data_IF_131488100220
#
_entry.id   IF_131488100220
#
_cell.length_a   1.000
_cell.length_b   1.000
_cell.length_c   1.000
_cell.angle_alpha   90.00
_cell.angle_beta   90.00
_cell.angle_gamma   90.00
#
_symmetry.space_group_name_H-M   'P 1'
#
loop_
_entity.id
_entity.type
_entity.pdbx_description
1 polymer ?
#
# COMPACT_ATOMS: atom_id res chain seq x y z
N UNK A 1 -11.78 -2.79 11.91
CA UNK A 1 -11.29 -4.26 12.67
C UNK A 1 -9.66 -4.23 12.41
N UNK A 2 -8.54 -4.19 13.33
CA UNK A 2 -7.30 -4.17 13.35
C UNK A 2 -7.04 -6.20 12.09
N UNK A 3 -5.58 -5.56 11.35
CA UNK A 3 -5.25 -6.49 10.23
C UNK A 3 -4.45 -7.15 11.41
N UNK A 4 -4.27 -8.83 10.90
CA UNK A 4 -3.16 -9.51 11.53
C UNK A 4 -1.59 -9.68 10.98
N UNK A 5 -0.44 -9.63 11.55
CA UNK A 5 0.61 -9.16 10.90
C UNK A 5 0.78 -10.87 10.43
N UNK A 6 0.90 -11.60 9.22
CA UNK A 6 1.18 -12.43 9.03
C UNK A 6 3.08 -12.65 8.35
N UNK A 7 3.65 -13.51 9.29
CA UNK A 7 5.22 -13.81 8.38
C UNK A 7 5.18 -14.53 6.94
N UNK A 8 5.29 -13.98 5.73
CA UNK A 8 5.48 -15.14 5.10
C UNK A 8 7.03 -15.02 3.98
N UNK A 9 7.19 -16.17 4.55
CA UNK A 9 8.81 -16.61 4.25
C UNK A 9 9.33 -15.23 5.14
N UNK A 10 10.99 -15.06 4.40
CA UNK A 10 12.03 -14.38 5.60
C UNK A 10 11.58 -12.64 4.96
N UNK A 11 11.00 -12.18 4.01
CA UNK A 11 10.78 -10.81 3.75
C UNK A 11 9.56 -10.18 3.44
N UNK A 12 8.34 -10.75 4.23
CA UNK A 12 7.52 -10.36 3.62
C UNK A 12 6.74 -10.29 4.97
N UNK A 13 5.97 -9.08 5.62
CA UNK A 13 4.78 -9.46 5.98
C UNK A 13 3.01 -9.01 5.31
N UNK A 14 2.24 -9.82 5.52
CA UNK A 14 1.21 -9.98 4.77
C UNK A 14 0.10 -9.22 6.01
N UNK A 15 -0.06 -8.35 6.13
CA UNK A 15 -1.51 -8.00 6.91
C UNK A 15 -2.96 -7.81 6.35
N UNK A 16 -3.56 -8.99 7.19
CA UNK A 16 -5.37 -9.78 6.51
C UNK A 16 -5.72 -9.23 7.75
N UNK A 17 -7.12 -9.50 7.72
CA UNK A 17 -8.18 -9.81 8.50
C UNK A 17 -8.27 -11.48 9.06
N UNK A 18 -7.23 -11.89 8.06
CA UNK A 18 -7.12 -13.74 9.20
C UNK A 18 -6.18 -14.03 9.24
N UNK A 19 -5.68 -15.21 10.01
CA UNK A 19 -4.34 -15.17 10.33
C UNK A 19 -3.74 -16.17 9.56
N UNK A 20 -2.98 -16.53 9.11
CA UNK A 20 -2.17 -17.23 8.09
C UNK A 20 -2.75 -17.56 6.59
N UNK A 21 -3.48 -16.28 6.42
CA UNK A 21 -4.23 -16.29 5.37
C UNK A 21 -4.81 -14.92 4.65
N UNK A 22 -5.12 -15.29 3.51
CA UNK A 22 -5.41 -14.23 2.69
C UNK A 22 -6.81 -13.62 3.18
N UNK A 23 -7.24 -12.51 3.46
CA UNK A 23 -8.88 -11.52 4.08
C UNK A 23 -9.86 -11.42 2.55
N UNK A 24 -8.59 -11.18 1.18
CA UNK A 24 -9.33 -10.44 0.02
C UNK A 24 -8.35 -11.34 -1.21
N UNK A 25 -8.90 -11.29 -2.60
CA UNK A 25 -8.83 -11.26 -3.77
C UNK A 25 -7.90 -10.36 -4.16
N UNK A 26 -7.71 -9.27 -3.55
CA UNK A 26 -6.67 -8.11 -4.04
C UNK A 26 -5.76 -7.40 -2.56
N UNK A 27 -4.26 -7.16 -3.35
CA UNK A 27 -3.84 -6.44 -2.26
C UNK A 27 -2.94 -5.03 -2.71
N UNK A 28 -2.42 -4.64 -1.62
CA UNK A 28 -1.70 -3.04 -1.96
C UNK A 28 -0.52 -3.76 -1.48
N UNK A 29 0.91 -3.61 -2.63
CA UNK A 29 2.01 -3.52 -2.01
C UNK A 29 2.76 -1.91 -1.90
N UNK A 30 3.19 -1.82 -0.49
CA UNK A 30 3.70 -0.56 -0.22
C UNK A 30 5.28 -1.07 0.06
N UNK A 31 6.26 -0.22 -0.97
CA UNK A 31 7.14 -0.42 -1.13
C UNK A 31 8.17 0.96 -1.78
N UNK A 32 9.69 1.09 -1.72
CA UNK A 32 10.40 1.60 -2.75
C UNK A 32 10.25 0.81 -4.18
N UNK A 33 10.32 1.12 -4.77
CA UNK A 33 10.45 0.36 -6.12
C UNK A 33 11.69 0.86 -7.14
N UNK A 34 12.20 0.82 -7.44
CA UNK A 34 13.10 0.57 -8.89
C UNK A 34 13.55 -0.20 -9.77
N UNK A 35 13.21 0.10 -11.50
CA UNK A 35 13.27 -0.58 -12.36
C UNK A 35 15.21 -0.80 -12.44
N UNK A 36 15.44 -2.35 -12.25
CA UNK A 36 16.75 -2.64 -12.40
C UNK A 36 16.83 -3.24 -13.68
N UNK A 37 15.79 -3.41 -14.76
CA UNK A 37 16.08 -4.36 -15.77
C UNK A 37 15.44 -3.45 -16.61
N UNK A 38 16.09 -3.33 -18.08
CA UNK A 38 15.89 -2.71 -19.12
C UNK A 38 14.74 -4.38 -19.74
N UNK A 39 14.57 -5.26 -18.92
CA UNK A 39 13.73 -6.42 -19.79
C UNK A 39 12.15 -6.08 -19.01
N UNK A 40 11.70 -5.76 -20.13
CA UNK A 40 10.09 -5.99 -19.94
C UNK A 40 9.79 -7.49 -19.96
N UNK A 41 8.61 -7.77 -18.96
CA UNK A 41 7.98 -9.17 -18.79
C UNK A 41 8.45 -10.40 -17.88
N UNK A 42 7.80 -10.13 -17.07
CA UNK A 42 7.81 -10.99 -15.96
C UNK A 42 7.59 -12.26 -16.49
N UNK A 43 7.89 -13.88 -16.04
CA UNK A 43 7.54 -14.87 -16.30
C UNK A 43 6.16 -15.02 -16.41
N UNK A 44 6.04 -15.74 -17.28
CA UNK A 44 4.50 -16.30 -18.35
C UNK A 44 3.35 -17.39 -16.94
N UNK A 45 4.30 -17.74 -16.13
CA UNK A 45 3.69 -18.34 -15.06
C UNK A 45 2.70 -17.34 -14.09
N UNK A 46 3.16 -16.14 -14.29
CA UNK A 46 2.14 -14.96 -13.53
C UNK A 46 1.46 -14.51 -14.65
N UNK A 47 0.98 -14.45 -15.59
CA UNK A 47 -0.13 -14.23 -16.39
C UNK A 47 -1.29 -14.00 -15.80
N UNK A 48 -1.94 -14.66 -14.89
CA UNK A 48 -2.97 -15.04 -13.94
C UNK A 48 -2.91 -13.72 -13.50
N UNK A 49 -2.13 -12.78 -12.48
CA UNK A 49 -1.81 -11.84 -11.85
C UNK A 49 -2.26 -10.58 -12.78
N UNK A 50 -3.25 -9.42 -12.20
CA UNK A 50 -3.07 -8.18 -13.18
C UNK A 50 -2.56 -7.16 -11.73
N UNK A 51 -1.33 -6.20 -12.06
CA UNK A 51 -0.85 -5.10 -11.70
C UNK A 51 -1.14 -3.82 -11.60
N UNK A 52 -1.97 -3.40 -11.10
CA UNK A 52 -2.19 -1.93 -11.02
C UNK A 52 -1.36 -0.56 -10.78
N UNK A 53 -1.23 0.41 -11.56
CA UNK A 53 -0.14 1.28 -11.23
C UNK A 53 -0.43 2.66 -10.89
N UNK A 54 -0.44 3.44 -10.10
CA UNK A 54 -0.52 4.47 -10.09
C UNK A 54 0.37 5.86 -10.63
N UNK A 55 1.76 5.81 -11.12
CA UNK A 55 2.61 6.25 -11.27
C UNK A 55 2.96 5.78 -13.09
N UNK A 56 3.81 6.43 -13.61
CA UNK A 56 4.11 6.31 -15.10
C UNK A 56 5.67 5.34 -14.88
N UNK A 57 5.64 4.72 -15.54
CA UNK A 57 7.16 3.96 -15.70
C UNK A 57 8.44 5.22 -15.63
N UNK A 58 9.57 5.36 -14.64
CA UNK A 58 10.27 6.01 -14.59
C UNK A 58 10.17 7.27 -13.80
N UNK A 59 8.69 6.93 -13.21
CA UNK A 59 8.27 8.59 -12.51
C UNK A 59 8.34 8.16 -10.55
N UNK A 60 8.99 9.06 -10.12
CA UNK A 60 7.96 8.95 -8.85
C UNK A 60 6.91 8.99 -8.42
N UNK A 61 5.95 8.28 -7.84
CA UNK A 61 5.19 7.55 -7.21
C UNK A 61 5.46 8.78 -5.45
N UNK A 62 4.58 10.39 -5.65
CA UNK A 62 4.10 11.01 -4.71
C UNK A 62 3.39 10.12 -3.80
N UNK A 63 4.19 9.99 -2.77
CA UNK A 63 3.60 9.05 -1.47
C UNK A 63 2.10 9.01 -1.25
N UNK A 64 1.05 8.36 -2.15
CA UNK A 64 -0.79 8.65 -1.55
C UNK A 64 -1.06 8.40 -0.17
N UNK A 65 -0.05 7.31 0.54
CA UNK A 65 -0.47 7.02 1.57
C UNK A 65 -1.72 5.63 1.39
N UNK A 66 -1.71 4.58 2.68
CA UNK A 66 -2.58 3.63 2.26
C UNK A 66 -4.13 4.12 2.80
N UNK A 67 -4.07 5.32 3.16
CA UNK A 67 -5.53 5.96 3.48
C UNK A 67 -6.04 6.16 2.47
N UNK A 68 -5.53 7.31 1.41
CA UNK A 68 -6.27 7.53 -0.14
C UNK A 68 -6.19 6.38 -1.04
N UNK A 69 -5.10 5.32 -0.70
CA UNK A 69 -5.37 3.92 -1.65
C UNK A 69 -6.18 3.41 -1.27
N UNK A 70 -7.54 3.00 0.27
CA UNK A 70 -8.66 2.21 0.43
C UNK A 70 -9.85 3.00 -0.11
N UNK A 71 -9.61 4.53 0.25
CA UNK A 71 -10.99 5.19 0.07
C UNK A 71 -10.60 5.50 -1.47
N UNK A 72 -9.70 4.77 -2.77
CA UNK A 72 -9.82 5.50 -3.92
C UNK A 72 -10.00 6.49 -4.51
N UNK A 73 -8.98 7.60 -3.64
CA UNK A 73 -8.75 8.55 -3.77
C UNK A 73 -7.03 8.99 -4.86
N UNK A 74 -6.70 7.54 -4.81
CA UNK A 74 -5.85 7.68 -6.21
C UNK A 74 -5.84 7.25 -7.11
N UNK A 75 -5.57 7.71 -8.40
CA UNK A 75 -6.50 7.55 -9.54
C UNK A 75 -4.87 6.84 -10.04
N UNK A 76 -5.60 5.34 -10.69
CA UNK A 76 -5.20 4.62 -11.30
C UNK A 76 -4.47 5.43 -12.51
N UNK A 77 -2.97 5.09 -12.73
CA UNK A 77 -2.85 5.47 -14.13
C UNK A 77 -2.82 4.31 -15.43
N UNK A 78 -2.30 2.82 -14.50
CA UNK A 78 -2.24 2.05 -15.60
C UNK A 78 -3.00 0.64 -15.07
N UNK A 79 -3.42 -0.19 -15.46
CA UNK A 79 -2.94 -1.80 -15.37
C UNK A 79 -3.01 -2.68 -16.48
N UNK A 80 -2.06 -3.90 -16.37
CA UNK A 80 -1.72 -4.53 -17.16
C UNK A 80 -1.00 -6.00 -16.25
N UNK A 81 -1.06 -7.08 -17.04
CA UNK A 81 -1.08 -8.75 -16.98
C UNK A 81 0.62 -8.49 -15.96
N UNK A 82 0.85 -9.39 -15.29
CA UNK A 82 2.04 -9.46 -14.76
C UNK A 82 3.15 -9.87 -15.71
N UNK A 83 3.07 -10.80 -16.46
CA UNK A 83 4.24 -11.19 -17.65
C UNK A 83 4.10 -9.84 -18.76
N UNK A 84 3.57 -9.06 -18.55
CA UNK A 84 3.87 -7.88 -19.68
C UNK A 84 4.28 -6.38 -19.08
N UNK A 85 4.42 -6.93 -17.95
CA UNK A 85 5.27 -6.25 -16.75
C UNK A 85 6.56 -5.75 -16.76
N UNK A 86 7.19 -4.47 -16.35
CA UNK A 86 8.68 -4.71 -15.93
C UNK A 86 8.42 -5.56 -14.67
N UNK A 87 9.98 -6.18 -14.35
CA UNK A 87 10.43 -6.70 -13.15
C UNK A 87 10.77 -5.47 -12.21
N UNK A 88 10.23 -4.86 -11.15
CA UNK A 88 10.88 -4.18 -10.15
C UNK A 88 11.41 -4.63 -8.94
N UNK A 89 12.43 -3.93 -9.01
CA UNK A 89 13.15 -4.12 -7.03
C UNK A 89 12.90 -3.29 -6.36
N UNK A 90 12.02 -4.26 -5.65
CA UNK A 90 11.13 -3.77 -4.44
C UNK A 90 12.24 -3.34 -3.03
N UNK A 91 12.22 -2.83 -2.02
CA UNK A 91 12.40 -2.21 -1.13
C UNK A 91 11.97 -1.93 0.28
N UNK A 92 12.16 -2.00 1.41
CA UNK A 92 11.18 -1.70 2.34
C UNK A 92 11.36 0.12 3.05
N UNK A 93 9.93 0.20 2.68
CA UNK A 93 9.24 1.35 2.54
C UNK A 93 8.45 1.92 4.29
N UNK A 94 7.95 0.50 4.25
CA UNK A 94 7.44 1.10 6.04
C UNK A 94 8.24 1.09 7.22
N UNK A 95 8.11 1.96 7.93
CA UNK A 95 8.88 2.25 9.09
C UNK A 95 8.16 1.21 10.00
N UNK A 96 9.26 0.32 10.46
CA UNK A 96 9.09 -0.59 11.72
C UNK A 96 8.59 0.15 13.22
N UNK A 97 8.92 1.12 13.39
CA UNK A 97 8.47 1.82 15.16
C UNK A 97 8.15 3.03 14.35
N UNK A 98 7.17 3.39 15.76
CA UNK A 98 6.29 4.80 15.12
C UNK A 98 6.77 5.83 16.11
N UNK A 99 8.07 5.84 16.86
CA UNK A 99 8.88 6.80 17.16
C UNK A 99 10.75 6.19 17.85
N UNK A 100 11.29 6.73 17.38
CA UNK A 100 12.98 6.76 17.68
C UNK A 100 13.85 5.78 16.71
N UNK A 101 13.06 4.94 15.74
CA UNK A 101 13.45 4.35 14.76
C UNK A 101 14.25 5.48 13.30
N UNK A 102 14.64 4.33 12.65
CA UNK A 102 15.07 4.71 11.33
C UNK A 102 14.12 5.17 10.38
N UNK A 103 13.32 6.37 10.06
CA UNK A 103 12.72 6.30 9.05
C UNK A 103 12.64 6.36 7.45
N UNK A 104 11.62 4.98 7.06
CA UNK A 104 12.14 5.07 5.80
C UNK A 104 11.34 5.63 4.91
N UNK A 105 10.11 6.56 5.01
CA UNK A 105 9.42 7.47 4.26
C UNK A 105 8.62 8.33 5.10
N UNK A 106 7.89 9.41 4.63
CA UNK A 106 7.68 10.68 4.82
C UNK A 106 6.33 10.96 5.35
N UNK A 107 5.55 9.79 4.87
CA UNK A 107 4.25 10.23 5.68
C UNK A 107 3.98 9.09 7.02
N UNK A 108 5.14 8.55 7.71
CA UNK A 108 5.05 8.24 8.98
C UNK A 108 3.94 6.79 8.90
N UNK A 109 4.00 5.79 7.21
CA UNK A 109 3.47 4.88 7.64
C UNK A 109 4.49 4.10 8.39
N UNK A 110 4.05 3.14 9.14
CA UNK A 110 4.36 2.24 10.47
C UNK A 110 3.75 1.35 10.08
N UNK A 111 4.33 -0.08 10.81
CA UNK A 111 3.44 -1.21 10.60
C UNK A 111 2.34 -1.23 12.32
N UNK A 112 2.79 -0.42 13.29
CA UNK A 112 1.27 0.22 13.84
C UNK A 112 0.12 0.74 13.01
N UNK A 113 0.38 1.84 11.71
CA UNK A 113 -0.36 2.23 11.20
C UNK A 113 -1.33 1.05 10.03
N UNK A 114 -0.38 0.85 9.61
CA UNK A 114 -0.78 -0.52 8.76
C UNK A 114 -1.63 -1.47 9.85
N UNK A 115 -1.27 -1.73 10.81
CA UNK A 115 -2.45 -2.63 11.74
C UNK A 115 -3.87 -1.95 11.90
N UNK A 116 -3.35 -0.75 12.11
CA UNK A 116 -4.74 -0.24 12.73
C UNK A 116 -5.05 0.87 11.33
N UNK A 117 -5.45 0.12 10.31
CA UNK A 117 -5.32 1.13 8.66
C UNK A 117 -7.23 1.11 8.76
N UNK A 118 -7.71 0.47 8.65
CA UNK A 118 -9.23 0.37 8.97
C UNK A 118 -9.54 0.89 10.11
N UNK A 119 -9.63 0.96 11.25
CA UNK A 119 -9.64 1.76 12.09
C UNK A 119 -9.82 3.50 12.14
N UNK A 120 -8.32 3.49 11.49
CA UNK A 120 -8.10 4.76 11.38
C UNK A 120 -9.43 5.32 10.17
N UNK A 121 -9.20 4.84 9.18
CA UNK A 121 -9.94 4.85 7.96
C UNK A 121 -11.38 4.98 8.48
N UNK A 122 -12.32 4.17 9.70
CA UNK A 122 -13.86 4.35 10.27
C UNK A 122 -13.63 5.20 10.88
N UNK A 123 -12.43 6.09 11.55
CA UNK A 123 -13.00 7.11 12.70
C UNK A 123 -12.62 8.36 12.42
N UNK A 124 -11.85 8.62 11.07
CA UNK A 124 -11.31 9.66 10.49
C UNK A 124 -12.45 10.46 9.83
N UNK A 125 -13.57 10.20 9.52
CA UNK A 125 -15.08 10.93 8.93
C UNK A 125 -15.61 11.78 10.36
N UNK A 126 -15.76 11.02 11.41
CA UNK A 126 -16.18 11.38 12.32
C UNK A 126 -14.80 12.27 12.86
N UNK A 127 -14.20 12.76 13.10
CA UNK A 127 -12.71 13.68 13.55
C UNK A 127 -12.77 14.82 12.27
N UNK A 128 -12.63 14.97 11.05
CA UNK A 128 -13.36 15.55 10.14
C UNK A 128 -14.27 16.35 10.25
N UNK A 129 -15.43 15.70 10.69
CA UNK A 129 -16.18 16.69 11.18
C UNK A 129 -16.56 17.24 12.33
N UNK A 130 -15.96 16.44 13.14
CA UNK A 130 -16.00 17.61 14.45
C UNK A 130 -14.72 18.48 14.85
N UNK A 131 -13.68 18.71 13.66
CA UNK A 131 -12.52 19.78 12.75
C UNK A 131 -13.27 20.85 12.03
N UNK A 132 -14.44 20.32 11.32
CA UNK A 132 -15.14 21.20 10.33
C UNK A 132 -16.22 21.92 11.31
N UNK A 133 -16.85 21.27 12.26
CA UNK A 133 -17.89 22.73 13.54
C UNK A 133 -16.83 23.09 14.09
N UNK A 134 -16.15 23.21 14.14
CA UNK A 134 -15.14 23.54 15.30
C UNK A 134 -14.32 24.75 14.31
N UNK A 135 -13.66 24.48 13.22
CA UNK A 135 -13.74 25.95 12.13
C UNK A 135 -15.10 27.00 11.73
N UNK A 136 -16.32 26.44 11.40
CA UNK A 136 -17.82 26.54 11.42
C UNK A 136 -17.40 27.54 12.26
N UNK A 137 -17.84 27.36 13.62
CA UNK A 137 -17.96 28.47 14.71
C UNK A 137 -16.87 29.60 14.70
N UNK A 138 -15.43 28.69 14.54
CA UNK A 138 -14.83 30.14 14.38
C UNK A 138 -14.79 30.85 13.26
N UNK A 139 -15.99 30.80 12.25
CA UNK A 139 -16.04 31.55 10.86
C UNK A 139 -15.09 31.12 9.80
N UNK A 140 -14.05 30.06 10.33
CA UNK A 140 -13.07 29.74 8.91
C UNK A 140 -14.58 28.64 7.77
N UNK A 141 -15.49 28.91 7.45
CA UNK A 141 -16.44 28.25 6.83
C UNK A 141 -15.74 27.48 5.45
N UNK A 142 -14.34 28.07 4.89
CA UNK A 142 -14.23 27.47 3.66
C UNK A 142 -13.53 26.45 3.93
N UNK A 143 -12.89 26.72 5.71
CA UNK A 143 -11.80 25.16 5.98
C UNK A 143 -13.03 23.82 6.33
N UNK A 144 -13.65 24.81 7.08
CA UNK A 144 -14.69 23.47 7.54
C UNK A 144 -15.71 22.87 6.13
N UNK A 145 -15.90 23.78 5.24
CA UNK A 145 -16.45 23.13 3.78
C UNK A 145 -15.21 21.94 3.31
N UNK A 146 -14.04 22.22 3.14
CA UNK A 146 -12.80 21.67 2.69
C UNK A 146 -13.04 20.07 3.73
N UNK A 147 -13.31 20.05 4.65
CA UNK A 147 -12.90 18.93 5.51
C UNK A 147 -14.00 18.23 5.52
N UNK A 148 -15.09 18.42 5.29
CA UNK A 148 -16.68 18.08 5.03
C UNK A 148 -16.89 17.18 3.85
N UNK A 149 -15.93 17.80 2.96
CA UNK A 149 -15.99 16.87 1.38
C UNK A 149 -15.02 15.86 1.75
N UNK A 150 -13.63 16.27 2.35
CA UNK A 150 -12.37 15.22 2.84
C UNK A 150 -13.47 13.85 3.68
N UNK A 151 -14.34 14.18 4.25
CA UNK A 151 -14.86 13.31 4.97
C UNK A 151 -16.04 12.38 4.14
N UNK A 152 -16.47 13.16 3.45
CA UNK A 152 -17.05 12.25 2.03
C UNK A 152 -16.79 11.05 1.44
N UNK A 153 -15.38 11.44 1.32
CA UNK A 153 -14.50 9.89 0.62
C UNK A 153 -14.57 9.05 1.29
N UNK A 154 -14.40 8.49 2.35
CA UNK A 154 -14.15 7.79 3.35
C UNK A 154 -15.39 6.66 3.42
N UNK A 155 -16.38 7.37 2.43
CA UNK A 155 -17.72 6.96 2.23
C UNK A 155 -17.65 5.43 2.16
N UNK A 156 -16.77 5.21 0.94
CA UNK A 156 -16.55 3.70 0.01
C UNK A 156 -15.21 3.48 0.37
N UNK A 157 -14.78 2.49 1.86
CA UNK A 157 -13.64 1.75 2.50
C UNK A 157 -13.58 0.46 1.54
N UNK A 158 -12.66 0.50 0.41
CA UNK A 158 -12.23 -0.91 -0.01
C UNK A 158 -11.58 -1.87 1.16
N UNK A 159 -11.86 -3.18 0.80
CA UNK A 159 -10.96 -3.85 2.31
C UNK A 159 -10.19 -4.63 1.04
N UNK A 160 -8.73 -4.42 1.24
CA UNK A 160 -7.25 -4.97 0.83
C UNK A 160 -6.30 -5.59 2.11
N UNK A 161 -6.18 -6.75 1.75
CA UNK A 161 -4.87 -6.70 2.40
C UNK A 161 -3.31 -6.14 1.73
N UNK A 162 -2.18 -5.72 2.78
CA UNK A 162 -1.26 -5.29 2.79
C UNK A 162 -0.51 -5.65 2.74
N UNK A 163 0.71 -5.38 2.01
CA UNK A 163 2.01 -6.25 1.78
C UNK A 163 3.11 -5.12 2.00
N UNK A 164 3.54 -5.51 3.08
CA UNK A 164 4.77 -4.70 3.67
C UNK A 164 6.61 -5.28 3.47
N UNK A 165 7.26 -4.93 2.93
CA UNK A 165 8.90 -5.18 2.87
C UNK A 165 9.38 -5.50 4.17
N UNK A 166 10.39 -6.35 4.57
CA UNK A 166 11.41 -6.53 5.49
C UNK A 166 12.89 -6.40 5.33
N UNK A 167 12.79 -6.29 3.91
CA UNK A 167 14.35 -6.36 3.76
C UNK A 167 14.86 -4.27 3.41
N UNK A 168 15.70 -4.94 4.20
CA UNK A 168 16.18 -3.44 3.86
C UNK A 168 17.55 -2.72 2.79
N UNK A 169 16.95 -1.82 1.82
CA UNK A 169 17.55 -1.82 0.68
C UNK A 169 19.10 -1.50 0.32
N UNK A 170 19.83 -0.89 1.30
CA UNK A 170 20.90 -0.68 1.61
C UNK A 170 22.18 -1.71 2.46
N UNK A 171 21.57 -3.32 2.25
CA UNK A 171 22.04 -4.12 2.69
C UNK A 171 21.88 -4.90 1.15
N UNK A 172 23.20 -4.85 0.63
CA UNK A 172 23.18 -5.15 -1.20
C UNK A 172 23.12 -7.25 -0.99
N UNK A 173 22.42 -7.61 0.07
CA UNK A 173 22.33 -9.10 0.18
C UNK A 173 20.84 -9.62 -0.05
N UNK A 174 19.73 -8.75 -0.19
CA UNK A 174 18.57 -9.19 -0.33
C UNK A 174 17.63 -8.50 -0.32
N UNK A 175 17.62 -7.56 -2.28
CA UNK A 175 16.59 -7.16 -2.97
C UNK A 175 15.62 -8.01 -3.01
N UNK A 176 14.09 -7.72 -3.24
CA UNK A 176 13.05 -8.96 -3.70
C UNK A 176 12.86 -8.22 -5.19
N UNK A 177 12.44 -8.75 -6.51
CA UNK A 177 12.13 -8.27 -7.30
C UNK A 177 10.13 -8.57 -7.02
N UNK A 178 9.39 -7.66 -8.05
CA UNK A 178 8.22 -7.99 -8.23
C UNK A 178 7.81 -9.01 -8.34
N UNK A 179 8.73 -10.07 -9.48
CA UNK A 179 8.34 -11.30 -9.42
C UNK A 179 8.79 -12.40 -8.67
N UNK A 180 9.45 -12.12 -7.55
CA UNK A 180 9.97 -12.84 -6.67
C UNK A 180 9.13 -12.65 -5.53
N UNK A 181 8.59 -11.53 -5.09
CA UNK A 181 7.42 -11.30 -3.95
C UNK A 181 6.03 -12.07 -4.65
N UNK A 182 5.59 -11.69 -5.82
CA UNK A 182 4.37 -12.46 -6.08
C UNK A 182 4.43 -14.10 -6.01
N UNK A 183 5.53 -14.95 -6.24
CA UNK A 183 5.71 -16.12 -6.25
C UNK A 183 6.06 -16.44 -4.60
N UNK A 184 6.30 -15.58 -3.72
CA UNK A 184 6.66 -15.97 -2.53
C UNK A 184 5.00 -16.09 -1.87
N UNK A 185 4.57 -15.11 -2.08
CA UNK A 185 2.97 -15.25 -1.71
C UNK A 185 2.03 -16.24 -2.36
N UNK A 186 2.43 -16.83 -3.82
CA UNK A 186 1.81 -17.88 -3.91
C UNK A 186 2.28 -19.09 -3.59
N UNK A 187 3.49 -19.08 -3.28
CA UNK A 187 3.73 -20.30 -2.30
C UNK A 187 3.37 -20.71 -0.60
N UNK A 188 3.08 -19.60 -0.15
CA UNK A 188 2.42 -19.72 1.27
C UNK A 188 1.01 -19.54 1.06
N UNK A 189 0.14 -19.61 -0.13
CA UNK A 189 -1.02 -20.00 0.00
C UNK A 189 -2.22 -18.41 -0.50
N UNK A 190 -1.20 -17.06 -0.81
CA UNK A 190 -1.82 -15.98 -0.92
C UNK A 190 -1.72 -15.71 -2.65
N UNK A 191 -3.08 -15.96 -3.15
CA UNK A 191 -3.21 -16.66 -4.50
C UNK A 191 -3.95 -15.01 -4.73
N UNK A 192 -3.29 -13.59 -4.77
CA UNK A 192 -4.15 -12.23 -5.51
C UNK A 192 -4.36 -12.59 -6.76
N UNK A 193 -5.37 -11.76 -6.93
CA UNK A 193 -5.97 -11.78 -8.69
C UNK A 193 -5.32 -10.04 -9.28
N UNK A 194 -5.14 -9.68 -8.35
CA UNK A 194 -4.93 -8.06 -8.81
C UNK A 194 -3.69 -7.33 -7.25
N UNK A 195 -3.19 -6.91 -7.79
CA UNK A 195 -2.00 -6.13 -6.87
C UNK A 195 -1.80 -4.71 -7.66
N UNK A 196 -2.41 -4.12 -6.57
CA UNK A 196 -2.49 -2.39 -6.29
C UNK A 196 -0.40 -2.21 -5.85
N UNK A 197 -0.07 -1.52 -6.95
CA UNK A 197 1.54 -0.97 -6.54
C UNK A 197 1.86 -0.48 -6.32
N UNK A 198 1.78 0.36 -5.07
CA UNK A 198 2.12 1.87 -4.24
C UNK A 198 3.74 1.89 -4.12
N UNK A 199 4.64 2.02 -4.99
CA UNK A 199 5.43 2.67 -5.30
C UNK A 199 6.29 3.26 -6.26
N UNK A 200 7.30 3.26 -6.63
CA UNK A 200 8.23 3.94 -7.56
C UNK A 200 8.38 2.86 -8.78
N UNK A 201 8.42 3.51 -9.93
CA UNK A 201 8.90 2.52 -10.77
C UNK A 201 9.82 3.30 -12.10
#
# INVERSE_FOLDING_TARGET
MDLYQNTVGSNLYVWSHKRAAPSANECIITAHGASRTSKSGMSSELKDVELVYYTRHGETLSDPSLLQMIIGAVPQYESMKANESHDYELGKYTNSQVNGGKRHNEANESYHSVRNLYNTADAKPQELRDNAARFRSAGMVTHADNLERDAAQYKNITQYDVITLRNRIHRSFNSLTLSEVIRELRRYGYKYQRIHCAFCR
#
